data_IF_544627862709
#
_entry.id   IF_544627862709
#
_cell.length_a   1.000
_cell.length_b   1.000
_cell.length_c   1.000
_cell.angle_alpha   90.00
_cell.angle_beta   90.00
_cell.angle_gamma   90.00
#
_symmetry.space_group_name_H-M   'P 1'
#
loop_
_entity.id
_entity.type
_entity.pdbx_description
1 polymer ?
#
# COMPACT_ATOMS: atom_id res chain seq x y z
N UNK A 1 -28.35 23.73 4.71
CA UNK A 1 -27.36 24.23 4.75
C UNK A 1 -26.52 23.18 5.40
N UNK A 2 -25.44 23.11 5.44
CA UNK A 2 -24.53 23.15 4.11
C UNK A 2 -23.33 22.10 5.11
N UNK A 3 -22.41 21.15 4.00
CA UNK A 3 -21.11 20.81 4.55
C UNK A 3 -20.83 20.00 2.93
N UNK A 4 -20.47 21.03 2.15
CA UNK A 4 -20.14 20.49 0.32
C UNK A 4 -18.91 20.31 1.65
N UNK A 5 -18.75 18.81 0.54
CA UNK A 5 -16.88 18.20 0.50
C UNK A 5 -16.11 18.65 0.13
N UNK A 6 -15.59 19.67 -0.13
CA UNK A 6 -14.49 20.19 -0.36
C UNK A 6 -12.91 19.95 0.31
N UNK A 7 -13.03 18.65 0.60
CA UNK A 7 -12.00 18.32 1.01
C UNK A 7 -11.23 17.09 0.58
N UNK A 8 -11.54 17.09 -1.24
CA UNK A 8 -10.91 15.96 -1.71
C UNK A 8 -9.99 16.35 -2.61
N UNK A 9 -9.99 18.03 -2.70
CA UNK A 9 -8.75 18.53 -3.93
C UNK A 9 -7.89 19.29 -2.98
N UNK A 10 -7.42 19.30 -1.91
CA UNK A 10 -6.54 20.21 -1.17
C UNK A 10 -5.26 18.67 -0.81
N UNK A 11 -5.98 17.67 -0.98
CA UNK A 11 -5.07 16.46 -0.36
C UNK A 11 -4.42 15.84 -1.38
N UNK A 12 -4.65 16.40 -2.51
CA UNK A 12 -3.69 16.36 -3.96
C UNK A 12 -2.39 17.06 -3.68
N UNK A 13 -2.22 18.02 -3.48
CA UNK A 13 -1.45 19.34 -3.46
C UNK A 13 -0.12 18.74 -2.36
N UNK A 14 -0.89 18.40 -1.16
CA UNK A 14 0.54 17.85 -0.21
C UNK A 14 0.93 16.87 -0.36
N UNK A 15 -0.56 15.50 -1.05
CA UNK A 15 0.84 14.57 -1.54
C UNK A 15 1.81 14.92 -2.40
N UNK A 16 1.39 15.36 -3.16
CA UNK A 16 3.01 16.25 -4.27
C UNK A 16 4.03 17.04 -3.53
N UNK A 17 3.54 17.54 -2.88
CA UNK A 17 4.52 18.39 -1.94
C UNK A 17 5.59 17.68 -1.30
N UNK A 18 4.73 16.71 -0.04
CA UNK A 18 5.38 15.47 0.59
C UNK A 18 6.12 14.70 -0.07
N UNK A 19 6.22 14.38 -1.39
CA UNK A 19 6.75 13.13 -2.19
C UNK A 19 8.02 13.97 -3.05
N UNK A 20 8.21 15.32 -2.81
CA UNK A 20 8.45 15.80 -4.11
C UNK A 20 9.85 16.42 -3.52
N UNK A 21 11.28 16.03 -3.69
CA UNK A 21 12.58 16.50 -2.72
C UNK A 21 13.25 18.25 -3.51
N UNK A 22 12.34 18.78 -4.29
CA UNK A 22 13.10 20.30 -5.29
C UNK A 22 11.62 20.78 -5.74
N UNK A 23 11.78 21.84 -5.94
CA UNK A 23 10.75 22.19 -6.75
C UNK A 23 10.29 21.93 -8.34
N UNK A 24 12.06 21.82 -8.64
CA UNK A 24 11.95 20.87 -10.46
C UNK A 24 10.80 19.61 -10.37
N UNK A 25 11.20 18.71 -9.26
CA UNK A 25 10.39 16.93 -9.22
C UNK A 25 8.89 17.30 -8.99
N UNK A 26 8.25 18.74 -8.06
CA UNK A 26 7.21 18.83 -7.96
C UNK A 26 6.44 18.73 -9.23
N UNK A 27 6.92 20.04 -10.31
CA UNK A 27 6.86 20.44 -11.44
C UNK A 27 7.07 19.33 -12.28
N UNK A 28 7.74 18.34 -12.27
CA UNK A 28 8.15 17.38 -13.19
C UNK A 28 6.24 16.00 -12.83
N UNK A 29 6.03 16.35 -11.45
CA UNK A 29 4.99 15.15 -11.39
C UNK A 29 3.67 16.07 -11.46
N UNK A 30 3.95 17.18 -11.59
CA UNK A 30 1.97 17.75 -11.39
C UNK A 30 2.10 17.95 -13.16
N UNK A 31 2.83 17.61 -13.51
CA UNK A 31 2.97 17.76 -15.40
C UNK A 31 2.22 16.59 -15.75
N UNK A 32 3.02 15.25 -15.02
CA UNK A 32 2.75 13.48 -15.08
C UNK A 32 1.64 13.72 -14.51
N UNK A 33 1.05 13.96 -14.10
CA UNK A 33 -0.72 14.08 -13.45
C UNK A 33 -1.57 14.71 -14.14
N UNK A 34 -1.35 15.75 -14.66
CA UNK A 34 -1.88 16.96 -15.55
C UNK A 34 -1.78 16.31 -16.98
N UNK A 35 -0.97 15.79 -17.25
CA UNK A 35 -1.01 14.85 -19.06
C UNK A 35 -1.60 13.52 -18.58
N UNK A 36 -1.56 12.73 -18.18
CA UNK A 36 -2.71 11.32 -17.61
C UNK A 36 -3.75 12.12 -17.72
N UNK A 37 -4.13 13.00 -16.59
CA UNK A 37 -5.53 13.78 -16.80
C UNK A 37 -5.95 13.92 -18.40
N UNK A 38 -5.20 14.24 -18.89
CA UNK A 38 -5.81 15.23 -20.34
C UNK A 38 -5.86 13.78 -21.54
N UNK A 39 -4.45 12.50 -21.48
CA UNK A 39 -5.13 11.37 -22.07
C UNK A 39 -6.54 10.78 -21.66
N UNK A 40 -7.07 10.33 -20.46
CA UNK A 40 -7.70 10.12 -20.04
C UNK A 40 -9.14 10.77 -20.08
N UNK A 41 -8.96 12.25 -20.62
CA UNK A 41 -10.39 12.99 -20.46
C UNK A 41 -10.76 13.60 -19.09
N UNK A 42 -10.18 13.18 -18.40
CA UNK A 42 -10.70 14.16 -17.08
C UNK A 42 -10.38 15.35 -16.40
N UNK A 43 -11.45 15.84 -16.58
CA UNK A 43 -11.36 17.68 -16.58
C UNK A 43 -11.96 17.56 -15.08
N UNK A 44 -11.16 18.71 -14.15
CA UNK A 44 -11.40 19.09 -12.55
C UNK A 44 -12.72 19.00 -12.07
N UNK A 45 -13.62 19.20 -13.20
CA UNK A 45 -15.57 18.96 -12.56
C UNK A 45 -15.63 17.58 -12.62
N UNK A 46 -14.89 16.58 -12.95
CA UNK A 46 -15.05 15.15 -12.92
C UNK A 46 -14.47 14.56 -11.64
N UNK A 47 -15.63 13.70 -10.95
CA UNK A 47 -15.39 12.98 -9.68
C UNK A 47 -14.81 11.30 -10.03
N UNK A 48 -13.38 11.62 -10.33
CA UNK A 48 -13.25 10.51 -10.67
C UNK A 48 -12.37 9.33 -9.65
N UNK A 49 -13.12 8.37 -9.33
CA UNK A 49 -12.22 7.57 -8.29
C UNK A 49 -10.98 6.94 -8.81
N UNK A 50 -10.01 6.44 -7.68
CA UNK A 50 -8.72 6.07 -7.90
C UNK A 50 -9.06 4.53 -8.60
N UNK A 51 -10.15 4.26 -8.66
CA UNK A 51 -9.35 2.64 -9.22
C UNK A 51 -10.73 3.29 -10.54
N UNK A 52 -11.31 4.16 -11.10
CA UNK A 52 -11.48 4.33 -12.53
C UNK A 52 -10.54 4.61 -13.13
N UNK A 53 -8.97 5.26 -12.37
CA UNK A 53 -8.32 5.91 -13.24
C UNK A 53 -7.49 5.06 -13.40
N UNK A 54 -7.25 3.71 -12.30
CA UNK A 54 -6.51 2.12 -12.42
C UNK A 54 -6.78 1.53 -13.83
N UNK A 55 -8.18 1.37 -13.88
CA UNK A 55 -8.72 0.50 -14.91
C UNK A 55 -8.51 1.25 -16.40
N UNK A 56 -8.95 2.10 -16.20
CA UNK A 56 -8.62 3.10 -17.51
C UNK A 56 -7.22 3.14 -17.72
N UNK A 57 -6.09 3.03 -16.94
CA UNK A 57 -4.56 3.38 -17.22
C UNK A 57 -3.80 2.37 -17.36
N UNK A 58 -4.93 0.69 -16.86
CA UNK A 58 -4.07 -0.30 -16.54
C UNK A 58 -3.01 -0.71 -15.62
N UNK A 59 -2.80 0.93 -15.01
CA UNK A 59 -1.65 1.07 -13.61
C UNK A 59 -1.97 -0.04 -12.54
N UNK A 60 -1.43 -0.51 -11.87
CA UNK A 60 -2.01 -0.94 -11.01
C UNK A 60 -1.91 -0.06 -9.57
N UNK A 61 -3.05 -0.18 -8.92
CA UNK A 61 -3.12 0.84 -7.45
C UNK A 61 -1.63 0.73 -6.66
N UNK A 62 -1.36 1.92 -6.24
CA UNK A 62 -0.41 1.44 -5.73
C UNK A 62 -0.47 0.88 -3.86
N UNK A 63 -2.10 1.00 -3.84
CA UNK A 63 -1.69 -0.25 -2.21
C UNK A 63 -1.54 -1.35 -2.78
N UNK A 64 -1.94 -1.84 -4.02
CA UNK A 64 -1.55 -3.33 -4.20
C UNK A 64 -0.33 -3.17 -4.52
N UNK A 65 0.42 -2.42 -5.17
CA UNK A 65 2.00 -2.94 -5.44
C UNK A 65 2.62 -2.54 -3.99
N UNK A 66 2.19 -1.74 -2.51
CA UNK A 66 2.93 -1.49 -1.34
C UNK A 66 2.47 -2.92 -0.91
N UNK A 67 1.25 -3.33 -0.71
CA UNK A 67 1.07 -4.92 -0.22
C UNK A 67 1.97 -6.21 -0.45
N UNK A 68 1.61 -6.56 -2.26
CA UNK A 68 2.61 -7.00 -2.61
C UNK A 68 4.22 -6.80 -2.24
N UNK A 69 4.44 -5.49 -2.25
CA UNK A 69 6.10 -5.52 -1.62
C UNK A 69 6.46 -5.76 -0.09
N UNK A 70 5.33 -5.46 0.60
CA UNK A 70 5.43 -5.96 2.11
C UNK A 70 5.28 -7.50 2.20
N UNK A 71 4.50 -8.23 1.56
CA UNK A 71 4.66 -9.76 1.69
C UNK A 71 5.83 -10.05 0.95
N UNK A 72 6.76 -9.80 0.01
CA UNK A 72 7.81 -10.41 -0.61
C UNK A 72 8.76 -10.09 0.35
N UNK A 73 8.90 -8.63 1.16
CA UNK A 73 9.72 -8.47 2.35
C UNK A 73 9.21 -9.42 3.28
N UNK A 74 8.30 -9.78 3.53
CA UNK A 74 8.07 -10.70 4.93
C UNK A 74 8.07 -12.20 4.59
N UNK A 75 8.04 -12.54 3.57
CA UNK A 75 8.18 -14.05 2.96
C UNK A 75 10.24 -13.71 2.77
N UNK A 76 10.56 -12.89 2.73
CA UNK A 76 12.05 -13.28 2.70
C UNK A 76 12.66 -13.40 4.53
N UNK A 77 12.22 -12.33 5.01
CA UNK A 77 12.47 -12.15 6.68
C UNK A 77 11.78 -13.55 7.00
N UNK A 78 10.84 -14.25 7.08
CA UNK A 78 10.76 -15.73 7.38
C UNK A 78 11.61 -16.59 6.85
N UNK A 79 11.90 -16.65 5.82
CA UNK A 79 13.00 -17.34 5.47
C UNK A 79 14.39 -17.30 6.08
N UNK A 80 14.24 -16.13 6.43
CA UNK A 80 16.01 -16.03 7.23
C UNK A 80 15.84 -17.13 8.14
N UNK A 81 17.62 -16.91 8.76
CA UNK A 81 17.82 -17.88 9.63
C UNK A 81 16.93 -17.45 11.25
N UNK A 82 16.50 -18.27 12.25
CA UNK A 82 16.66 -17.70 13.91
C UNK A 82 17.31 -16.07 14.07
N UNK A 83 18.52 -16.39 13.67
CA UNK A 83 19.63 -15.55 14.51
C UNK A 83 19.52 -14.27 13.66
N UNK A 84 19.07 -13.90 12.61
CA UNK A 84 18.88 -12.65 12.13
C UNK A 84 18.33 -11.29 12.59
N UNK A 85 18.88 -10.34 12.63
CA UNK A 85 18.30 -9.36 13.30
C UNK A 85 16.73 -8.75 12.59
N UNK A 86 16.03 -8.91 11.11
CA UNK A 86 15.00 -8.53 10.35
C UNK A 86 14.02 -9.57 11.30
N UNK A 87 14.07 -10.85 11.22
CA UNK A 87 13.45 -11.86 11.71
C UNK A 87 13.42 -11.57 13.34
N UNK A 88 14.29 -11.13 14.14
CA UNK A 88 14.21 -10.98 15.98
C UNK A 88 12.77 -9.87 15.93
N UNK A 89 13.16 -8.70 14.97
CA UNK A 89 12.69 -7.67 15.36
C UNK A 89 11.35 -7.89 14.60
N UNK A 90 11.17 -8.82 13.75
CA UNK A 90 9.66 -9.17 13.40
C UNK A 90 8.71 -9.83 14.62
N UNK A 91 9.72 -10.45 15.00
CA UNK A 91 9.00 -11.25 16.45
C UNK A 91 8.72 -10.32 17.69
N UNK A 92 9.52 -9.31 17.62
CA UNK A 92 10.07 -8.58 19.20
C UNK A 92 8.43 -7.34 19.44
N UNK A 93 7.90 -7.63 20.50
CA UNK A 93 6.69 -6.58 20.85
C UNK A 93 7.24 -5.42 21.66
N UNK A 94 7.37 -4.47 21.45
CA UNK A 94 7.63 -3.87 22.16
C UNK A 94 6.41 -3.30 23.27
N UNK A 95 7.01 -3.83 24.90
CA UNK A 95 5.99 -3.22 25.53
C UNK A 95 6.10 -1.26 25.99
N UNK A 96 4.88 -0.77 25.81
CA UNK A 96 4.45 0.57 26.30
C UNK A 96 3.34 0.69 25.52
N UNK A 97 2.65 1.79 25.73
CA UNK A 97 1.51 2.90 25.30
C UNK A 97 2.39 3.65 24.25
N UNK A 98 1.81 3.89 22.63
CA UNK A 98 2.27 4.68 21.52
C UNK A 98 2.25 6.69 22.25
N UNK A 99 2.85 6.97 21.65
CA UNK A 99 2.76 8.60 21.49
C UNK A 99 1.39 8.60 20.58
N UNK A 100 0.28 9.99 21.43
CA UNK A 100 -0.63 10.51 20.65
C UNK A 100 0.08 11.57 18.97
N UNK A 101 -0.56 10.83 17.97
CA UNK A 101 -0.50 11.64 17.02
C UNK A 101 -0.17 11.01 15.96
N UNK A 102 0.64 9.89 16.10
CA UNK A 102 1.30 8.58 15.33
C UNK A 102 -0.18 8.04 14.59
N UNK A 103 0.01 7.77 13.11
CA UNK A 103 -1.23 7.11 12.43
C UNK A 103 -1.60 5.76 13.55
N UNK A 104 -2.97 5.31 13.13
CA UNK A 104 -2.94 4.28 14.08
C UNK A 104 -2.98 2.84 13.34
N UNK A 105 -1.94 2.92 11.73
CA UNK A 105 -1.90 1.49 11.36
C UNK A 105 -0.36 1.62 11.36
N UNK A 106 0.14 -0.11 11.75
CA UNK A 106 0.93 -0.77 11.83
C UNK A 106 1.69 -1.28 10.90
N UNK A 107 3.15 -1.13 10.29
CA UNK A 107 3.35 -2.34 9.11
C UNK A 107 2.65 -3.98 9.67
N UNK A 108 2.92 -4.30 10.55
CA UNK A 108 2.39 -5.72 11.39
C UNK A 108 0.67 -5.72 11.52
N UNK A 109 0.02 -4.77 11.61
CA UNK A 109 -1.18 -4.57 11.67
C UNK A 109 -1.85 -4.97 10.46
N UNK A 110 -1.48 -4.61 9.05
CA UNK A 110 -1.63 -4.42 7.65
C UNK A 110 -1.71 -6.12 7.61
N UNK A 111 -0.27 -6.43 8.11
CA UNK A 111 0.02 -8.26 7.69
C UNK A 111 -1.12 -8.81 8.28
N UNK A 112 -1.69 -8.61 9.69
CA UNK A 112 -2.25 -9.30 10.36
C UNK A 112 -3.90 -9.40 9.61
N UNK A 113 -4.14 -8.26 9.51
CA UNK A 113 -5.66 -8.25 8.70
C UNK A 113 -5.36 -8.93 7.41
N UNK A 114 -3.93 -8.81 6.65
CA UNK A 114 -4.33 -9.42 5.40
C UNK A 114 -4.35 -10.84 5.04
N UNK A 115 -3.15 -11.34 6.36
CA UNK A 115 -3.68 -12.47 6.58
C UNK A 115 -4.65 -13.15 7.23
N UNK A 116 -5.58 -12.56 7.79
CA UNK A 116 -6.97 -12.91 8.54
C UNK A 116 -7.60 -12.75 7.25
N UNK A 117 -7.61 -12.10 6.43
CA UNK A 117 -8.53 -12.24 5.00
C UNK A 117 -8.20 -13.19 4.43
N UNK A 118 -7.14 -13.75 4.31
CA UNK A 118 -6.47 -14.95 3.49
C UNK A 118 -7.17 -16.02 4.14
N UNK A 119 -7.40 -16.35 5.34
CA UNK A 119 -7.77 -17.09 5.82
C UNK A 119 -6.63 -18.43 6.34
N UNK A 120 -5.20 -17.79 6.42
CA UNK A 120 -4.08 -18.74 6.50
C UNK A 120 -3.90 -18.11 7.98
N UNK A 121 -3.16 -19.47 8.53
CA UNK A 121 -2.84 -19.36 10.13
C UNK A 121 -0.94 -19.19 10.46
N UNK A 122 -0.56 -18.43 10.75
CA UNK A 122 0.70 -17.99 11.12
C UNK A 122 1.82 -19.29 10.51
N UNK A 123 1.72 -20.65 11.25
CA UNK A 123 1.66 -21.52 10.91
C UNK A 123 1.84 -22.36 9.63
N UNK A 124 0.62 -22.29 9.11
CA UNK A 124 0.59 -22.43 7.10
C UNK A 124 1.20 -21.21 6.88
N UNK A 125 1.44 -20.13 7.16
CA UNK A 125 1.87 -18.86 6.28
C UNK A 125 3.84 -19.56 6.46
N UNK A 126 4.07 -19.82 7.42
CA UNK A 126 5.59 -20.37 7.55
C UNK A 126 5.73 -21.53 6.94
N UNK A 127 4.88 -22.65 6.48
CA UNK A 127 5.02 -23.55 5.35
C UNK A 127 5.38 -22.87 4.09
N UNK A 128 3.61 -22.03 3.98
CA UNK A 128 3.84 -21.67 2.58
C UNK A 128 5.29 -20.66 1.88
N UNK A 129 5.74 -19.73 2.80
CA UNK A 129 7.13 -18.73 2.53
C UNK A 129 8.10 -19.71 2.17
N UNK A 130 8.42 -20.97 2.80
CA UNK A 130 9.23 -21.69 2.21
C UNK A 130 9.75 -21.89 1.17
N UNK A 131 8.42 -22.18 0.44
CA UNK A 131 8.66 -22.32 -1.45
C UNK A 131 8.79 -20.87 -1.81
N UNK A 132 9.43 -20.79 -2.63
CA UNK A 132 9.44 -18.96 -3.19
C UNK A 132 8.57 -19.32 -4.30
N UNK A 133 7.76 -20.37 -4.85
CA UNK A 133 6.97 -21.04 -6.05
C UNK A 133 5.39 -20.29 -5.46
N UNK A 134 5.31 -21.24 -4.27
CA UNK A 134 3.92 -21.02 -3.59
C UNK A 134 4.05 -19.29 -2.68
N UNK A 135 4.84 -18.88 -2.25
CA UNK A 135 5.10 -18.12 -1.63
C UNK A 135 4.91 -17.05 -2.90
N UNK A 136 5.22 -17.03 -4.48
CA UNK A 136 4.73 -15.68 -5.87
C UNK A 136 3.49 -15.79 -6.05
N UNK A 137 2.84 -17.04 -5.75
CA UNK A 137 1.50 -17.76 -6.10
C UNK A 137 0.83 -16.97 -5.11
N UNK A 138 0.92 -17.26 -3.25
CA UNK A 138 -0.25 -16.88 -2.86
C UNK A 138 -0.07 -14.79 -2.39
N UNK A 139 1.35 -14.73 -3.13
CA UNK A 139 1.09 -13.11 -2.89
C UNK A 139 0.45 -11.92 -3.55
N UNK A 140 0.50 -13.26 -5.45
CA UNK A 140 0.09 -12.97 -6.53
C UNK A 140 -1.62 -13.05 -6.51
N UNK A 141 -1.93 -13.88 -5.96
CA UNK A 141 -3.33 -14.48 -5.17
C UNK A 141 -3.87 -13.19 -4.62
N UNK A 142 -3.27 -12.83 -3.24
CA UNK A 142 -3.68 -11.52 -2.28
C UNK A 142 -3.70 -10.41 -3.18
N UNK A 143 -2.76 -10.20 -3.93
CA UNK A 143 -3.49 -8.71 -4.16
C UNK A 143 -3.70 -8.67 -5.57
N UNK A 144 -4.47 -9.87 -6.19
CA UNK A 144 -5.63 -9.47 -7.16
C UNK A 144 -7.16 -9.84 -6.58
N UNK A 145 -6.94 -9.86 -4.79
CA UNK A 145 -8.37 -10.53 -4.54
C UNK A 145 -8.56 -8.82 -4.31
N UNK A 146 -9.74 -8.39 -5.36
CA UNK A 146 -10.26 -7.56 -5.80
C UNK A 146 -11.46 -6.63 -4.47
N UNK A 147 -10.32 -6.18 -3.39
CA UNK A 147 -10.75 -5.32 -2.21
C UNK A 147 -10.81 -3.53 -2.47
N UNK A 148 -12.46 -3.79 -2.93
CA UNK A 148 -13.26 -2.56 -2.88
C UNK A 148 -14.55 -2.60 -1.80
N UNK A 149 -14.69 -2.11 -1.01
CA UNK A 149 -15.34 -1.76 0.11
C UNK A 149 -15.45 0.04 0.09
#
# INVERSE_FOLDING_TARGET
>A
MEAFNHLEDEDFADDITLLSHSHKDMQEKTRCVETTARILGIRWEHRVTKKEISERTGIRPIVEEVKKRRWRWLGHVLRMSKSRHPLIALTWNPQGARKKGRSRGTWMRSVESERVESGKTWNELNWLVQDRCECRKFVGALCSQKDYG
#
